data_IF_537542098401
#
_entry.id   IF_537542098401
#
_cell.length_a   1.000
_cell.length_b   1.000
_cell.length_c   1.000
_cell.angle_alpha   90.00
_cell.angle_beta   90.00
_cell.angle_gamma   90.00
#
_symmetry.space_group_name_H-M   'P 1'
#
loop_
_entity.id
_entity.type
_entity.pdbx_description
1 polymer ?
#
# COMPACT_ATOMS: atom_id res chain seq x y z
N UNK A 1 1.55 7.15 -20.92
CA UNK A 1 1.56 6.17 -20.08
C UNK A 1 0.17 5.64 -19.38
N UNK A 2 0.41 4.06 -19.51
CA UNK A 2 -0.96 3.53 -19.09
C UNK A 2 -1.04 4.32 -17.35
N UNK A 3 -2.78 3.72 -17.29
CA UNK A 3 -3.35 4.62 -16.12
C UNK A 3 -2.71 3.73 -14.75
N UNK A 4 -2.63 2.57 -15.39
CA UNK A 4 -1.81 1.52 -14.01
C UNK A 4 -0.42 2.43 -13.15
N UNK A 5 0.14 2.35 -14.62
CA UNK A 5 1.65 3.01 -14.38
C UNK A 5 1.40 3.97 -13.69
N UNK A 6 0.66 5.59 -13.61
CA UNK A 6 0.53 6.66 -13.28
C UNK A 6 -0.11 6.12 -11.40
N UNK A 7 -0.87 5.61 -12.11
CA UNK A 7 -1.31 4.95 -9.88
C UNK A 7 -0.02 4.28 -9.07
N UNK A 8 0.50 3.45 -10.02
CA UNK A 8 1.57 2.67 -9.35
C UNK A 8 2.91 3.55 -8.93
N UNK A 9 2.94 4.42 -9.57
CA UNK A 9 3.90 6.16 -9.40
C UNK A 9 3.45 6.66 -8.09
N UNK A 10 2.24 7.09 -7.89
CA UNK A 10 1.86 7.76 -6.82
C UNK A 10 1.62 6.89 -5.83
N UNK A 11 0.96 5.71 -5.98
CA UNK A 11 1.32 4.61 -4.57
C UNK A 11 2.68 4.27 -3.70
N UNK A 12 3.36 4.35 -5.08
CA UNK A 12 5.00 4.10 -4.52
C UNK A 12 5.79 5.23 -3.74
N UNK A 13 5.48 6.49 -4.55
CA UNK A 13 5.96 7.95 -3.83
C UNK A 13 5.09 7.85 -2.39
N UNK A 14 3.92 7.81 -2.52
CA UNK A 14 3.19 7.83 -1.16
C UNK A 14 3.86 6.92 -0.31
N UNK A 15 4.26 5.45 -0.75
CA UNK A 15 4.97 4.99 -0.06
C UNK A 15 6.36 5.02 0.82
N UNK A 16 7.09 5.68 -0.39
CA UNK A 16 8.46 6.43 0.09
C UNK A 16 8.18 7.01 1.60
N UNK A 17 7.41 7.90 1.18
CA UNK A 17 7.31 9.36 2.17
C UNK A 17 6.61 9.04 3.98
N UNK A 18 5.45 7.16 3.29
CA UNK A 18 5.67 6.88 4.77
C UNK A 18 7.11 6.15 5.46
N UNK A 19 7.85 5.51 4.48
CA UNK A 19 9.46 5.47 5.22
C UNK A 19 10.12 5.83 5.92
N UNK A 20 9.69 7.28 5.50
CA UNK A 20 10.38 8.88 6.26
C UNK A 20 9.16 9.29 7.21
N UNK A 21 7.94 8.34 8.12
CA UNK A 21 6.98 8.77 8.60
C UNK A 21 6.12 10.10 8.25
N UNK A 22 6.49 10.08 7.30
CA UNK A 22 5.50 11.34 6.23
C UNK A 22 4.17 10.79 5.64
N UNK A 23 3.29 10.74 6.37
CA UNK A 23 1.78 10.12 5.73
C UNK A 23 1.13 10.87 6.81
N UNK A 24 -0.47 10.77 6.27
CA UNK A 24 -1.39 10.74 6.81
C UNK A 24 -2.23 9.77 7.63
N UNK A 25 -2.28 9.15 8.74
CA UNK A 25 -3.33 8.63 9.49
C UNK A 25 -4.04 9.06 10.46
N UNK A 26 -5.18 7.54 10.75
CA UNK A 26 -5.75 8.38 11.88
C UNK A 26 -5.51 8.94 12.82
N UNK A 27 -6.42 9.55 13.28
CA UNK A 27 -6.35 10.54 14.87
C UNK A 27 -5.72 9.42 16.11
N UNK A 28 -6.74 8.38 15.89
CA UNK A 28 -6.93 7.40 16.72
C UNK A 28 -5.07 6.91 17.44
N UNK A 29 -4.25 6.96 15.95
CA UNK A 29 -2.74 6.44 16.23
C UNK A 29 -1.92 7.47 16.34
N UNK A 30 -2.31 9.09 16.42
CA UNK A 30 -1.03 9.71 17.19
C UNK A 30 -0.72 9.57 18.04
N UNK A 31 0.24 10.78 18.29
CA UNK A 31 0.85 10.49 19.66
C UNK A 31 1.26 9.80 21.03
N UNK A 32 1.39 8.98 20.22
CA UNK A 32 1.86 7.44 20.49
C UNK A 32 3.38 6.70 20.69
N UNK A 33 3.84 6.30 21.31
CA UNK A 33 5.21 6.30 21.37
C UNK A 33 5.57 5.07 19.78
N UNK A 34 4.73 4.46 19.55
CA UNK A 34 4.98 3.48 18.27
C UNK A 34 4.06 4.14 16.60
N UNK A 35 3.92 5.34 16.82
CA UNK A 35 3.18 6.19 16.14
C UNK A 35 4.10 6.08 14.67
N UNK A 36 5.40 6.21 14.95
CA UNK A 36 6.50 6.54 13.94
C UNK A 36 6.42 5.33 13.39
N UNK A 37 6.65 4.44 13.86
CA UNK A 37 6.35 2.50 13.45
C UNK A 37 5.35 2.31 12.82
N UNK A 38 4.02 2.84 13.17
CA UNK A 38 3.15 2.41 12.58
C UNK A 38 3.06 2.96 11.24
N UNK A 39 3.57 4.27 10.99
CA UNK A 39 3.43 5.48 9.49
C UNK A 39 4.80 4.44 8.95
N UNK A 40 5.54 3.95 9.09
CA UNK A 40 6.71 3.14 8.61
C UNK A 40 5.61 2.17 7.98
N UNK A 41 5.38 1.25 9.29
CA UNK A 41 4.43 -0.25 7.84
C UNK A 41 3.41 0.75 7.62
N UNK A 42 2.49 1.02 7.47
CA UNK A 42 1.51 1.91 6.74
C UNK A 42 2.48 2.42 5.17
N UNK A 43 3.70 2.42 5.15
CA UNK A 43 4.46 2.97 4.19
C UNK A 43 4.77 1.85 3.50
N UNK A 44 5.11 0.73 3.94
CA UNK A 44 5.45 -0.76 3.49
C UNK A 44 3.92 -0.80 2.41
N UNK A 45 2.69 -1.11 3.30
CA UNK A 45 1.75 -1.19 2.79
C UNK A 45 1.57 -0.77 1.41
N UNK A 46 1.47 0.30 1.28
CA UNK A 46 1.43 1.44 0.07
C UNK A 46 2.39 0.96 -0.92
N UNK A 47 3.86 0.33 -0.57
CA UNK A 47 4.87 -0.10 -1.75
C UNK A 47 4.37 -1.38 -2.16
N UNK A 48 3.80 -2.26 -1.14
CA UNK A 48 3.57 -3.69 -1.36
C UNK A 48 2.53 -3.02 -2.44
N UNK A 49 1.80 -2.32 -2.99
CA UNK A 49 0.54 -1.75 -4.03
C UNK A 49 1.14 -1.51 -4.81
N UNK A 50 1.62 -0.43 -4.92
CA UNK A 50 2.55 0.87 -6.24
C UNK A 50 3.80 -0.01 -6.57
N UNK A 51 4.28 -0.94 -6.47
CA UNK A 51 5.15 -1.45 -6.56
C UNK A 51 5.06 -2.44 -8.07
N UNK A 52 4.37 -3.46 -7.42
CA UNK A 52 3.74 -4.38 -8.22
C UNK A 52 2.94 -3.94 -9.38
N UNK A 53 2.01 -2.80 -8.90
CA UNK A 53 1.57 -1.91 -10.22
C UNK A 53 2.51 -1.55 -11.24
N UNK A 54 3.35 -1.25 -10.99
CA UNK A 54 4.30 -0.53 -12.16
C UNK A 54 5.18 -1.67 -12.66
N UNK A 55 5.43 -3.22 -11.81
CA UNK A 55 6.15 -3.59 -12.48
C UNK A 55 4.43 -4.64 -13.49
N UNK A 56 3.21 -4.88 -13.42
CA UNK A 56 2.50 -5.41 -13.80
C UNK A 56 2.67 -4.72 -15.08
N UNK A 57 2.46 -3.37 -15.53
CA UNK A 57 2.32 -2.20 -15.95
C UNK A 57 3.66 -2.73 -17.37
N UNK A 58 4.88 -2.68 -16.81
CA UNK A 58 5.77 -3.00 -17.75
C UNK A 58 6.25 -4.34 -18.43
N UNK A 59 5.40 -5.07 -17.80
CA UNK A 59 5.13 -6.78 -18.08
C UNK A 59 4.07 -7.35 -18.91
N UNK A 60 3.11 -5.97 -19.31
CA UNK A 60 2.17 -6.19 -20.34
C UNK A 60 1.60 -5.29 -20.72
N UNK A 61 2.61 -4.12 -21.08
CA UNK A 61 2.99 -2.93 -22.56
C UNK A 61 2.20 -3.61 -23.74
N UNK A 62 3.41 -4.70 -23.88
CA UNK A 62 3.12 -5.24 -25.33
C UNK A 62 2.27 -6.65 -25.80
N UNK A 63 1.56 -6.77 -24.28
CA UNK A 63 0.58 -8.42 -24.47
C UNK A 63 -0.40 -8.71 -24.74
N UNK A 64 -1.33 -7.17 -25.12
CA UNK A 64 -2.48 -7.34 -26.12
C UNK A 64 -3.41 -7.92 -25.14
N UNK A 65 -3.51 -8.17 -23.94
CA UNK A 65 -3.88 -8.84 -22.49
C UNK A 65 -5.47 -8.09 -22.73
N UNK A 66 -6.65 -9.11 -22.92
CA UNK A 66 -8.10 -8.57 -23.02
C UNK A 66 -8.42 -8.12 -20.95
N UNK A 67 -9.33 -7.39 -21.44
CA UNK A 67 -9.47 -6.31 -20.12
C UNK A 67 -9.48 -7.67 -19.09
N UNK A 68 -10.56 -8.48 -18.79
CA UNK A 68 -11.06 -9.41 -17.88
C UNK A 68 -9.72 -10.24 -17.27
N UNK A 69 -8.09 -10.40 -18.13
CA UNK A 69 -7.11 -11.07 -17.62
C UNK A 69 -6.51 -9.82 -17.14
N UNK A 70 -6.29 -8.41 -17.40
CA UNK A 70 -5.72 -7.35 -17.06
C UNK A 70 -6.39 -6.50 -15.38
N UNK A 71 -7.79 -7.05 -14.95
CA UNK A 71 -8.63 -6.74 -14.52
C UNK A 71 -7.89 -7.86 -12.95
N UNK A 72 -8.24 -8.82 -13.33
CA UNK A 72 -7.63 -9.98 -12.53
C UNK A 72 -6.23 -10.33 -12.18
N UNK A 73 -5.23 -9.31 -12.91
CA UNK A 73 -3.95 -9.51 -12.29
C UNK A 73 -3.65 -8.25 -11.37
N UNK A 74 -4.49 -7.53 -11.78
CA UNK A 74 -4.33 -5.95 -11.08
C UNK A 74 -5.07 -6.44 -9.76
N UNK A 75 -6.05 -7.05 -9.73
CA UNK A 75 -6.41 -7.58 -8.41
C UNK A 75 -5.66 -8.64 -7.28
N UNK A 76 -4.91 -9.45 -8.11
CA UNK A 76 -4.32 -10.32 -7.50
C UNK A 76 -2.93 -9.66 -7.11
N UNK A 77 -2.28 -8.71 -7.83
CA UNK A 77 -1.32 -8.23 -7.41
C UNK A 77 -1.31 -6.67 -5.99
N UNK A 78 -2.72 -6.73 -6.19
CA UNK A 78 -3.53 -5.68 -5.15
C UNK A 78 -3.36 -6.76 -3.59
N UNK A 79 -4.05 -7.61 -3.26
CA UNK A 79 -3.88 -8.60 -2.69
C UNK A 79 -2.94 -8.29 -1.33
N UNK A 80 -2.16 -8.85 -1.83
CA UNK A 80 -0.63 -8.91 -0.60
C UNK A 80 -1.22 -7.47 0.36
N UNK A 81 -0.87 -6.27 -0.65
CA UNK A 81 -0.53 -5.17 0.03
C UNK A 81 -2.16 -4.65 1.04
N UNK A 82 -2.88 -5.17 0.53
CA UNK A 82 -4.90 -4.91 0.93
C UNK A 82 -4.29 -6.15 2.29
N UNK A 83 -3.98 -7.05 1.70
CA UNK A 83 -3.88 -8.26 3.18
C UNK A 83 -3.58 -7.93 4.52
N UNK A 84 -2.04 -7.09 4.14
CA UNK A 84 -0.72 -6.72 4.85
C UNK A 84 -2.00 -5.23 5.85
N UNK A 85 -2.27 -4.30 5.03
CA UNK A 85 -3.15 -3.26 5.90
C UNK A 85 -4.09 -3.71 6.96
N UNK A 86 -5.02 -4.35 6.20
CA UNK A 86 -6.01 -5.17 7.36
C UNK A 86 -5.04 -6.02 8.73
N UNK A 87 -4.50 -6.42 8.43
CA UNK A 87 -3.84 -6.70 9.31
C UNK A 87 -2.89 -5.77 10.08
N UNK A 88 -2.24 -4.82 9.55
CA UNK A 88 -1.64 -4.36 10.28
C UNK A 88 -2.28 -3.25 11.08
N UNK A 89 -3.48 -2.41 10.33
CA UNK A 89 -4.67 -1.77 11.63
C UNK A 89 -5.52 -2.52 12.47
N UNK A 90 -5.80 -3.62 12.84
CA UNK A 90 -6.06 -4.75 13.38
C UNK A 90 -4.79 -4.28 14.75
N UNK A 91 -3.66 -5.18 14.37
CA UNK A 91 -2.51 -5.24 15.20
C UNK A 91 -2.56 -3.43 15.96
N UNK A 92 -1.86 -2.83 15.53
CA UNK A 92 -2.50 -1.49 16.32
C UNK A 92 -3.35 -0.93 17.03
N UNK A 93 -4.44 -1.52 16.33
CA UNK A 93 -6.14 -1.15 17.26
C UNK A 93 -5.92 -2.17 18.19
N UNK A 94 -5.52 -3.54 18.28
CA UNK A 94 -5.40 -4.39 19.22
C UNK A 94 -4.47 -3.41 20.33
N UNK A 95 -3.28 -2.90 20.05
CA UNK A 95 -2.70 -2.15 20.65
C UNK A 95 -2.53 -1.47 21.57
N UNK A 96 -3.44 -0.26 20.73
CA UNK A 96 -4.09 1.18 21.16
C UNK A 96 -5.07 0.52 22.46
N UNK A 97 -6.18 -0.43 22.35
CA UNK A 97 -7.07 -1.46 23.50
C UNK A 97 -6.25 -1.64 25.10
N UNK A 98 -4.87 -2.16 24.62
CA UNK A 98 -4.22 -2.37 25.77
C UNK A 98 -3.93 -1.46 26.47
N UNK A 99 -3.54 -0.04 26.00
CA UNK A 99 -2.72 0.97 26.52
C UNK A 99 -3.84 2.15 26.88
N UNK A 100 -5.37 1.34 26.93
CA UNK A 100 -6.09 2.63 27.82
C UNK A 100 -6.85 1.79 28.85
#
# INVERSE_FOLDING_TARGET
>A
MGTILVIGIIWTLYGLAGLFGIQKIPSKFKDKSWTKHYIRYQGISWLLLGIPWIVLDVITEDKGFGMPVMLFLILACSLPGFVYTVILDRRYTAKLKLEQ
#
